data_IF_764308301730
#
_entry.id   IF_764308301730
#
_cell.length_a   1.000
_cell.length_b   1.000
_cell.length_c   1.000
_cell.angle_alpha   90.00
_cell.angle_beta   90.00
_cell.angle_gamma   90.00
#
_symmetry.space_group_name_H-M   'P 1'
#
loop_
_entity.id
_entity.type
_entity.pdbx_description
1 polymer ?
#
# COMPACT_ATOMS: atom_id res chain seq x y z
N UNK A 1 34.23 -22.68 18.51
CA UNK A 1 32.91 -22.97 18.58
C UNK A 1 31.88 -22.44 17.61
N UNK A 2 31.08 -23.64 17.14
CA UNK A 2 30.35 -23.05 15.91
C UNK A 2 29.05 -22.69 16.79
N UNK A 3 28.56 -21.50 15.79
CA UNK A 3 27.59 -20.32 15.92
C UNK A 3 26.22 -21.36 16.70
N UNK A 4 25.43 -21.19 17.88
CA UNK A 4 24.17 -21.44 18.18
C UNK A 4 22.91 -20.76 17.25
N UNK A 5 22.37 -21.60 16.75
CA UNK A 5 21.14 -21.31 15.96
C UNK A 5 19.72 -21.46 16.75
N UNK A 6 18.96 -20.58 16.46
CA UNK A 6 17.54 -20.52 17.56
C UNK A 6 16.63 -20.40 16.25
N UNK A 7 15.73 -20.73 16.24
CA UNK A 7 14.30 -20.55 15.22
C UNK A 7 13.72 -19.51 16.31
N UNK A 8 13.77 -18.15 15.82
CA UNK A 8 12.81 -17.37 16.25
C UNK A 8 11.17 -17.68 15.87
N UNK A 9 10.73 -18.11 14.64
CA UNK A 9 9.75 -18.36 13.71
C UNK A 9 9.54 -17.58 12.72
N UNK A 10 8.37 -17.39 12.13
CA UNK A 10 8.23 -16.65 11.24
C UNK A 10 9.14 -15.94 10.15
N UNK A 11 10.37 -17.20 9.61
CA UNK A 11 11.34 -17.19 8.81
C UNK A 11 12.57 -16.27 9.40
N UNK A 12 12.49 -16.29 10.79
CA UNK A 12 13.73 -15.36 11.31
C UNK A 12 14.51 -16.38 12.24
N UNK A 13 15.83 -16.33 11.97
CA UNK A 13 16.84 -17.14 12.17
C UNK A 13 17.85 -16.25 13.08
N UNK A 14 17.69 -16.52 14.90
CA UNK A 14 18.78 -16.08 15.24
C UNK A 14 20.06 -16.52 15.52
N UNK A 15 21.38 -16.43 15.49
CA UNK A 15 22.70 -16.64 15.67
C UNK A 15 23.14 -16.06 16.29
N UNK A 16 23.87 -16.82 17.43
CA UNK A 16 24.56 -16.74 18.70
C UNK A 16 26.00 -17.45 18.63
N UNK A 17 27.39 -16.02 18.40
CA UNK A 17 28.68 -16.78 18.21
C UNK A 17 29.54 -16.26 19.38
N UNK A 18 30.06 -17.03 20.15
CA UNK A 18 30.86 -16.42 20.87
C UNK A 18 32.30 -16.01 20.68
N UNK A 19 32.66 -16.25 19.25
CA UNK A 19 33.90 -15.80 18.52
C UNK A 19 33.87 -14.40 18.74
N UNK A 20 34.95 -13.33 18.96
CA UNK A 20 35.42 -12.15 18.29
C UNK A 20 36.19 -12.04 17.32
N UNK A 21 35.60 -10.96 16.62
CA UNK A 21 36.01 -10.86 15.19
C UNK A 21 35.47 -9.18 14.82
N UNK A 22 36.29 -8.62 13.88
CA UNK A 22 36.31 -7.16 13.56
C UNK A 22 34.53 -7.08 12.93
N UNK A 23 34.16 -6.12 12.83
CA UNK A 23 33.15 -6.28 12.64
C UNK A 23 33.08 -6.07 11.06
N UNK A 24 34.21 -5.63 9.98
CA UNK A 24 34.59 -5.82 8.69
C UNK A 24 34.91 -7.29 8.14
N UNK A 25 35.40 -8.24 9.43
CA UNK A 25 35.32 -9.47 9.38
C UNK A 25 34.07 -10.52 9.09
N UNK A 26 33.29 -10.16 9.99
CA UNK A 26 31.58 -10.51 10.34
C UNK A 26 30.94 -10.36 9.33
N UNK A 27 30.81 -8.88 8.67
CA UNK A 27 29.78 -8.69 7.58
C UNK A 27 31.09 -9.14 6.48
N UNK A 28 31.82 -9.42 5.80
CA UNK A 28 32.50 -10.15 4.57
C UNK A 28 31.86 -11.57 4.51
N UNK A 29 32.04 -12.15 5.92
CA UNK A 29 31.90 -13.53 6.04
C UNK A 29 30.54 -13.84 6.19
N UNK A 30 29.45 -13.33 6.50
CA UNK A 30 27.59 -13.16 6.60
C UNK A 30 27.36 -12.71 5.17
N UNK A 31 28.24 -11.82 4.10
CA UNK A 31 27.79 -11.72 3.13
C UNK A 31 28.02 -12.56 2.12
N UNK A 32 29.20 -13.36 2.51
CA UNK A 32 29.22 -14.78 1.52
C UNK A 32 28.53 -15.91 1.66
N UNK A 33 28.25 -15.87 3.31
CA UNK A 33 26.95 -16.98 3.16
C UNK A 33 25.44 -16.69 2.62
N UNK A 34 24.99 -15.25 2.97
CA UNK A 34 23.85 -14.64 1.86
C UNK A 34 24.06 -14.96 0.57
N UNK A 35 25.47 -14.60 -0.09
CA UNK A 35 25.55 -14.97 -1.73
C UNK A 35 25.54 -16.48 -1.79
N UNK A 36 25.47 -17.34 -1.01
CA UNK A 36 25.01 -18.74 -0.87
C UNK A 36 23.74 -19.17 -0.77
N UNK A 37 22.74 -18.90 -0.58
CA UNK A 37 21.86 -19.47 -0.35
C UNK A 37 20.43 -19.14 -1.73
N UNK A 38 19.82 -20.44 -1.81
CA UNK A 38 19.08 -20.47 -2.61
C UNK A 38 18.38 -19.14 -2.58
N UNK A 39 18.42 -18.25 -4.24
CA UNK A 39 16.85 -17.33 -4.53
C UNK A 39 16.36 -17.49 -4.96
N UNK A 40 15.89 -18.73 -5.57
CA UNK A 40 14.78 -20.07 -5.77
C UNK A 40 14.48 -20.88 -5.23
N UNK A 41 12.96 -21.05 -5.01
CA UNK A 41 13.09 -22.22 -4.01
C UNK A 41 11.56 -22.90 -4.49
N UNK A 42 11.79 -24.34 -5.34
CA UNK A 42 10.71 -24.68 -6.06
C UNK A 42 9.71 -25.62 -5.07
N UNK A 43 8.48 -25.34 -4.66
CA UNK A 43 7.69 -26.10 -4.06
C UNK A 43 6.41 -25.92 -4.44
N UNK A 44 5.89 -27.22 -4.71
CA UNK A 44 4.41 -27.35 -5.09
C UNK A 44 4.16 -27.23 -6.54
N UNK A 45 4.97 -26.87 -7.23
CA UNK A 45 4.95 -26.45 -8.92
C UNK A 45 5.06 -24.74 -9.11
N UNK A 46 5.54 -23.97 -7.76
CA UNK A 46 5.55 -22.60 -7.62
C UNK A 46 7.23 -22.16 -7.45
N UNK A 47 7.79 -21.39 -8.03
CA UNK A 47 8.91 -20.94 -7.70
C UNK A 47 9.11 -20.04 -6.64
N UNK A 48 9.32 -19.73 -5.49
CA UNK A 48 9.39 -19.14 -4.60
C UNK A 48 10.88 -18.39 -4.92
N UNK A 49 10.73 -16.84 -4.77
CA UNK A 49 11.93 -16.14 -5.17
C UNK A 49 12.17 -15.80 -3.46
N UNK A 50 13.54 -15.99 -3.31
CA UNK A 50 13.97 -16.04 -1.52
C UNK A 50 14.88 -14.73 -1.67
N UNK A 51 14.36 -13.92 -0.28
CA UNK A 51 14.81 -12.39 -0.13
C UNK A 51 15.66 -13.36 1.16
N UNK A 52 16.64 -12.71 1.48
CA UNK A 52 17.45 -12.09 2.91
C UNK A 52 18.39 -11.18 3.27
N UNK A 53 17.66 -11.04 4.28
CA UNK A 53 18.60 -10.16 5.34
C UNK A 53 19.30 -10.50 6.56
N UNK A 54 20.36 -9.55 6.91
CA UNK A 54 21.15 -9.86 8.03
C UNK A 54 21.50 -9.08 8.78
N UNK A 55 20.97 -8.92 9.68
CA UNK A 55 21.80 -7.57 11.39
C UNK A 55 22.41 -8.10 12.11
N UNK A 56 23.32 -7.47 12.98
CA UNK A 56 24.23 -7.75 13.69
C UNK A 56 24.31 -6.92 14.67
N UNK A 57 24.49 -7.23 15.69
CA UNK A 57 24.91 -6.27 17.17
C UNK A 57 25.77 -7.16 17.94
N UNK A 58 26.47 -5.75 18.27
CA UNK A 58 28.19 -6.33 19.60
C UNK A 58 27.36 -6.67 20.54
N UNK A 59 27.57 -6.97 21.09
CA UNK A 59 27.21 -8.32 22.90
C UNK A 59 28.52 -6.78 23.59
N UNK A 60 27.40 -5.51 23.98
CA UNK A 60 27.96 -4.68 25.15
C UNK A 60 27.65 -5.56 26.62
N UNK A 61 28.56 -5.09 27.13
CA UNK A 61 28.74 -5.88 28.66
C UNK A 61 27.46 -5.07 29.78
N UNK A 62 26.53 -4.15 29.39
CA UNK A 62 25.96 -3.33 30.10
C UNK A 62 24.36 -3.59 30.42
N UNK A 63 24.45 -4.38 29.12
CA UNK A 63 22.85 -4.57 28.63
C UNK A 63 22.80 -6.18 28.72
N UNK A 64 21.48 -6.85 29.02
CA UNK A 64 21.14 -8.15 29.22
C UNK A 64 20.51 -8.72 27.88
N UNK A 65 20.40 -9.97 27.73
CA UNK A 65 20.51 -10.60 26.72
C UNK A 65 18.91 -10.16 26.06
N UNK A 66 18.37 -9.77 26.51
CA UNK A 66 16.81 -8.91 26.07
C UNK A 66 17.23 -7.54 25.07
N UNK A 67 18.04 -6.67 25.77
CA UNK A 67 18.53 -5.93 24.85
C UNK A 67 19.69 -6.21 23.76
N UNK A 68 20.46 -7.06 23.49
CA UNK A 68 21.14 -7.43 22.85
C UNK A 68 19.90 -8.36 21.51
N UNK A 69 19.04 -8.97 21.71
CA UNK A 69 17.98 -9.29 21.33
C UNK A 69 17.19 -8.42 20.51
N UNK A 70 16.66 -7.35 21.18
CA UNK A 70 16.05 -6.49 20.79
C UNK A 70 17.12 -5.23 19.49
N UNK A 71 18.51 -4.94 20.10
CA UNK A 71 19.65 -4.13 19.10
C UNK A 71 19.67 -5.19 17.46
N UNK A 72 20.11 -6.77 17.99
CA UNK A 72 19.84 -7.63 17.03
C UNK A 72 18.50 -7.84 15.81
N UNK A 73 17.51 -7.42 16.53
CA UNK A 73 16.12 -7.24 15.25
C UNK A 73 15.91 -5.40 14.47
N UNK A 74 16.80 -4.84 15.36
CA UNK A 74 16.73 -3.38 15.18
C UNK A 74 17.79 -3.26 13.80
N UNK A 75 18.67 -4.00 13.94
CA UNK A 75 19.86 -4.10 12.93
C UNK A 75 19.31 -4.87 11.74
N UNK A 76 18.11 -6.10 12.28
CA UNK A 76 17.69 -6.86 10.52
C UNK A 76 16.67 -6.03 10.32
N UNK A 77 16.07 -4.65 10.80
CA UNK A 77 15.02 -4.06 10.39
C UNK A 77 15.53 -2.85 8.94
N UNK A 78 17.06 -2.72 9.90
CA UNK A 78 17.80 -1.61 9.16
C UNK A 78 19.01 -2.30 7.74
N UNK A 79 18.81 -3.67 7.87
CA UNK A 79 19.59 -4.27 6.94
C UNK A 79 19.17 -4.48 5.60
N UNK A 80 20.34 -3.64 4.46
CA UNK A 80 19.99 -4.06 3.06
C UNK A 80 19.62 -5.40 2.59
N UNK A 81 18.51 -5.92 2.05
CA UNK A 81 17.99 -7.12 1.50
C UNK A 81 19.38 -7.28 0.20
N UNK A 82 19.65 -8.14 0.14
CA UNK A 82 20.02 -9.05 -0.87
C UNK A 82 18.90 -9.42 -1.92
N UNK A 83 18.89 -8.82 -2.44
CA UNK A 83 17.59 -8.99 -3.61
C UNK A 83 16.17 -8.79 -2.76
N UNK A 84 15.41 -7.07 -3.32
CA UNK A 84 14.39 -6.83 -2.92
C UNK A 84 13.87 -6.32 -1.62
N UNK A 85 14.05 -4.79 -1.38
CA UNK A 85 14.21 -4.45 -0.05
C UNK A 85 12.23 -4.32 0.30
N UNK A 86 11.99 -4.75 1.42
CA UNK A 86 10.91 -4.92 1.53
C UNK A 86 11.00 -4.66 3.51
N UNK A 87 10.70 -3.53 3.75
CA UNK A 87 10.67 -3.27 5.32
C UNK A 87 9.37 -4.12 6.19
N UNK A 88 10.34 -4.51 7.04
CA UNK A 88 9.10 -5.34 8.25
C UNK A 88 7.97 -4.92 8.23
N UNK A 89 6.61 -5.24 8.11
CA UNK A 89 5.27 -5.04 8.75
C UNK A 89 5.36 -5.18 9.89
N UNK A 90 5.03 -4.53 10.54
CA UNK A 90 4.08 -4.44 12.20
C UNK A 90 3.47 -5.48 12.49
N UNK A 91 2.82 -6.23 11.49
CA UNK A 91 1.73 -7.17 12.07
C UNK A 91 2.67 -8.48 11.71
N UNK A 92 2.02 -9.59 12.73
CA UNK A 92 2.31 -11.19 13.00
C UNK A 92 2.71 -11.57 11.15
N UNK A 93 3.87 -12.35 11.16
CA UNK A 93 3.96 -12.81 9.98
C UNK A 93 2.93 -14.12 9.80
N UNK A 94 2.04 -13.66 8.49
CA UNK A 94 1.15 -14.49 8.99
C UNK A 94 1.97 -15.85 7.65
N UNK A 95 1.32 -17.14 7.96
CA UNK A 95 2.00 -17.93 7.16
C UNK A 95 1.64 -18.23 5.84
N UNK A 96 2.53 -17.88 4.41
CA UNK A 96 1.97 -18.18 3.28
C UNK A 96 1.01 -19.40 2.98
N UNK A 97 -0.17 -18.60 3.48
CA UNK A 97 -1.14 -19.77 3.09
C UNK A 97 -1.10 -20.15 1.36
N UNK A 98 -0.44 -21.10 0.96
CA UNK A 98 -0.27 -21.21 -0.50
C UNK A 98 -1.83 -21.86 -1.38
N UNK A 99 -2.63 -22.58 -0.11
CA UNK A 99 -3.98 -22.79 -0.50
C UNK A 99 -4.98 -21.36 -0.36
N UNK A 100 -4.60 -20.94 -0.27
CA UNK A 100 -5.12 -19.62 -0.14
C UNK A 100 -4.70 -18.56 -1.50
N UNK A 101 -3.64 -19.08 -1.29
CA UNK A 101 -3.25 -17.91 -2.88
C UNK A 101 -3.40 -18.75 -4.33
N UNK A 102 -3.41 -19.86 -3.99
CA UNK A 102 -4.07 -20.97 -5.47
C UNK A 102 -5.67 -20.43 -5.39
N UNK A 103 -6.49 -20.81 -4.71
CA UNK A 103 -7.85 -20.39 -4.66
C UNK A 103 -7.88 -19.02 -4.95
N UNK A 104 -7.12 -17.99 -4.61
CA UNK A 104 -7.71 -16.42 -4.91
C UNK A 104 -6.78 -15.96 -6.54
N UNK A 105 -5.84 -17.00 -7.13
CA UNK A 105 -5.34 -16.89 -8.42
C UNK A 105 -6.80 -17.36 -9.09
N UNK A 106 -7.49 -18.79 -8.60
CA UNK A 106 -8.41 -19.46 -9.60
C UNK A 106 -9.53 -18.27 -9.44
N UNK A 107 -9.89 -17.96 -8.22
CA UNK A 107 -10.90 -16.98 -8.28
C UNK A 107 -10.74 -15.52 -9.01
N UNK A 108 -10.09 -14.92 -9.17
CA UNK A 108 -9.16 -14.00 -10.03
C UNK A 108 -9.58 -14.56 -11.75
N UNK A 109 -8.96 -15.84 -12.31
CA UNK A 109 -9.51 -16.23 -13.20
C UNK A 109 -11.21 -16.67 -14.00
N UNK A 110 -11.42 -16.64 -12.86
CA UNK A 110 -13.01 -17.10 -12.47
C UNK A 110 -14.06 -15.83 -12.58
N UNK A 111 -13.90 -14.85 -12.68
CA UNK A 111 -14.27 -13.69 -12.51
C UNK A 111 -15.16 -13.55 -10.87
N UNK A 112 -14.36 -14.29 -10.09
CA UNK A 112 -15.32 -14.74 -8.74
C UNK A 112 -15.44 -13.02 -7.56
N UNK A 113 -14.15 -11.99 -8.07
CA UNK A 113 -13.91 -11.01 -7.37
C UNK A 113 -14.77 -10.07 -7.70
N UNK A 114 -15.16 -8.62 -7.04
CA UNK A 114 -15.52 -7.73 -7.52
C UNK A 114 -15.24 -6.54 -6.49
N UNK A 115 -15.17 -5.26 -7.13
CA UNK A 115 -15.34 -4.57 -6.83
C UNK A 115 -15.94 -3.46 -5.76
N UNK A 116 -15.90 -3.06 -4.70
CA UNK A 116 -17.00 -2.24 -4.17
C UNK A 116 -16.48 -0.85 -4.24
N UNK A 117 -17.24 0.53 -4.28
CA UNK A 117 -17.02 1.54 -3.66
C UNK A 117 -17.30 2.24 -2.96
N UNK A 118 -16.23 3.11 -2.01
CA UNK A 118 -15.89 4.27 -0.97
C UNK A 118 -16.14 5.61 -1.69
N UNK A 119 -17.24 6.30 -1.27
CA UNK A 119 -17.32 8.10 -1.69
C UNK A 119 -16.43 8.73 -0.96
N UNK A 120 -16.15 9.07 -1.98
CA UNK A 120 -14.89 11.21 -1.40
C UNK A 120 -16.14 11.85 -1.90
N UNK A 121 -16.11 12.62 -0.44
CA UNK A 121 -17.14 14.01 -0.75
C UNK A 121 -16.04 15.17 -0.71
N UNK A 122 -15.92 16.34 -1.02
CA UNK A 122 -15.70 17.43 -0.86
C UNK A 122 -16.29 18.43 0.47
N UNK A 123 -15.65 18.17 1.01
CA UNK A 123 -16.17 18.98 2.24
C UNK A 123 -16.52 19.97 2.41
N UNK A 124 -15.92 20.74 1.65
CA UNK A 124 -16.50 22.53 1.83
C UNK A 124 -18.06 22.32 0.81
N UNK A 125 -18.24 22.29 -0.09
CA UNK A 125 -19.22 21.60 -0.84
C UNK A 125 -20.64 20.96 -0.37
N UNK A 126 -20.11 19.54 0.09
CA UNK A 126 -21.03 18.41 0.16
C UNK A 126 -21.35 17.73 -0.73
N UNK A 127 -20.74 17.36 -2.01
CA UNK A 127 -21.22 17.06 -3.09
C UNK A 127 -19.71 15.82 -3.20
N UNK A 128 -20.55 14.65 -3.75
CA UNK A 128 -19.35 13.40 -3.68
C UNK A 128 -18.83 13.82 -5.44
N UNK A 129 -17.13 13.78 -5.03
CA UNK A 129 -16.21 13.58 -6.07
C UNK A 129 -15.84 12.36 -6.78
N UNK A 130 -15.20 11.79 -5.78
CA UNK A 130 -15.22 10.44 -6.70
C UNK A 130 -15.20 9.18 -5.66
N UNK A 131 -15.12 7.79 -5.96
CA UNK A 131 -15.07 6.79 -4.96
C UNK A 131 -13.57 6.31 -4.89
N UNK A 132 -13.17 5.33 -3.85
CA UNK A 132 -12.13 4.38 -3.82
C UNK A 132 -12.59 2.43 -4.79
N UNK A 133 -12.11 2.40 -5.20
CA UNK A 133 -12.31 0.92 -5.86
C UNK A 133 -11.60 -0.27 -5.00
N UNK A 134 -12.61 -0.54 -4.17
CA UNK A 134 -11.72 -1.45 -3.00
C UNK A 134 -12.43 -3.04 -3.25
N UNK A 135 -11.16 -4.13 -3.82
CA UNK A 135 -11.41 -5.20 -4.20
C UNK A 135 -12.45 -5.84 -2.57
N UNK A 136 -13.01 -6.82 -3.34
CA UNK A 136 -14.01 -7.84 -2.20
C UNK A 136 -13.94 -9.03 -2.96
N UNK A 137 -14.17 -10.04 -2.14
CA UNK A 137 -14.15 -11.69 -2.41
C UNK A 137 -15.37 -12.26 -1.80
N UNK A 138 -17.16 -11.79 -2.13
CA UNK A 138 -18.04 -11.91 -1.50
C UNK A 138 -18.15 -13.81 -1.32
N UNK A 139 -17.83 -14.78 -1.87
CA UNK A 139 -18.05 -16.32 -2.09
C UNK A 139 -17.43 -16.72 -0.40
N UNK A 140 -18.29 -17.61 0.59
CA UNK A 140 -18.23 -17.89 1.68
C UNK A 140 -17.00 -19.14 1.35
N UNK A 141 -15.96 -19.14 1.95
CA UNK A 141 -15.90 -18.73 3.19
C UNK A 141 -14.80 -17.11 3.51
N UNK A 142 -14.39 -16.36 2.44
CA UNK A 142 -13.66 -15.58 2.17
C UNK A 142 -14.38 -13.82 2.00
N UNK A 143 -15.74 -14.38 2.19
CA UNK A 143 -16.40 -12.84 2.96
C UNK A 143 -15.75 -11.60 3.72
N UNK A 144 -15.47 -12.36 5.15
CA UNK A 144 -14.51 -12.19 6.21
C UNK A 144 -13.38 -12.15 5.74
N UNK A 145 -12.73 -12.33 5.04
CA UNK A 145 -11.16 -12.03 5.06
C UNK A 145 -10.87 -10.82 5.20
N UNK A 146 -9.69 -10.82 5.66
CA UNK A 146 -9.13 -8.74 5.80
C UNK A 146 -8.40 -8.74 4.09
N UNK A 147 -8.59 -7.64 3.79
CA UNK A 147 -8.65 -7.31 2.09
C UNK A 147 -6.69 -7.08 2.00
N UNK A 148 -6.55 -6.03 3.59
CA UNK A 148 -4.97 -6.02 3.28
C UNK A 148 -4.01 -7.20 3.33
N UNK A 149 -4.60 -8.58 4.08
CA UNK A 149 -3.81 -9.73 4.05
C UNK A 149 -4.02 -10.41 2.36
N UNK A 150 -4.93 -10.23 2.37
CA UNK A 150 -4.58 -10.58 0.67
C UNK A 150 -4.26 -9.77 -0.47
N UNK A 151 -3.76 -8.42 -0.38
CA UNK A 151 -2.74 -7.69 -0.89
C UNK A 151 -1.68 -8.30 -0.93
N UNK A 152 -1.23 -8.35 0.94
CA UNK A 152 -0.23 -8.94 1.04
C UNK A 152 0.68 -10.26 0.38
N UNK A 153 -0.66 -10.97 0.26
CA UNK A 153 -0.40 -11.76 -0.21
C UNK A 153 -0.26 -11.94 -2.01
N UNK A 154 -1.01 -11.40 -2.58
CA UNK A 154 -0.87 -11.16 -3.85
C UNK A 154 0.65 -10.67 -3.91
N UNK A 155 1.15 -9.79 -3.31
CA UNK A 155 2.40 -9.22 -3.60
C UNK A 155 3.58 -10.40 -3.44
N UNK A 156 3.52 -11.08 -2.41
CA UNK A 156 4.37 -11.95 -2.14
C UNK A 156 4.44 -13.20 -2.81
N UNK A 157 3.23 -13.44 -3.77
CA UNK A 157 3.28 -14.35 -4.67
C UNK A 157 3.03 -13.92 -6.11
N UNK A 158 3.22 -12.56 -6.63
CA UNK A 158 3.45 -12.07 -8.16
C UNK A 158 1.70 -11.86 -8.76
N UNK A 159 0.70 -12.57 -7.83
CA UNK A 159 -0.44 -11.91 -8.59
C UNK A 159 -0.63 -10.93 -8.52
N UNK A 160 -0.31 -10.03 -7.41
CA UNK A 160 -0.35 -8.69 -7.77
C UNK A 160 -0.22 -7.80 -9.26
N UNK A 161 0.47 -8.24 -9.93
CA UNK A 161 0.13 -7.82 -11.16
C UNK A 161 -0.93 -8.03 -12.12
N UNK A 162 -1.15 -9.45 -11.65
CA UNK A 162 -2.62 -9.94 -12.70
C UNK A 162 -3.79 -9.33 -11.81
N UNK A 163 -3.68 -9.26 -10.62
CA UNK A 163 -4.85 -8.51 -9.34
C UNK A 163 -5.13 -7.24 -10.15
N UNK A 164 -4.00 -6.16 -10.29
CA UNK A 164 -4.11 -4.86 -10.31
C UNK A 164 -4.78 -4.74 -11.81
N UNK A 165 -4.51 -5.24 -12.80
CA UNK A 165 -4.60 -5.13 -14.29
C UNK A 165 -6.66 -5.91 -14.83
N UNK A 166 -6.75 -6.63 -13.82
CA UNK A 166 -8.21 -7.27 -13.72
C UNK A 166 -9.15 -5.83 -12.87
N UNK A 167 -8.13 -5.56 -11.96
CA UNK A 167 -8.80 -3.96 -10.81
C UNK A 167 -9.36 -2.78 -11.68
N UNK A 168 -8.34 -2.33 -12.89
CA UNK A 168 -8.28 -1.73 -13.97
C UNK A 168 -9.22 -1.50 -14.70
N UNK A 169 -9.62 -3.04 -15.15
CA UNK A 169 -10.27 -3.35 -16.13
C UNK A 169 -11.63 -2.92 -15.48
N UNK A 170 -11.85 -3.46 -14.68
CA UNK A 170 -13.41 -3.53 -14.09
C UNK A 170 -13.92 -1.63 -13.23
N UNK A 171 -12.42 -1.64 -12.79
CA UNK A 171 -12.90 0.22 -12.51
C UNK A 171 -13.21 1.00 -13.60
N UNK A 172 -12.65 0.83 -14.88
CA UNK A 172 -12.90 1.36 -16.14
C UNK A 172 -14.60 1.01 -16.69
N UNK A 173 -14.78 -0.67 -16.72
CA UNK A 173 -16.17 -0.76 -16.89
C UNK A 173 -17.10 0.16 -15.89
N UNK A 174 -17.16 -0.26 -14.65
CA UNK A 174 -17.67 1.28 -13.99
C UNK A 174 -17.59 2.50 -14.24
N UNK A 175 -16.40 3.31 -14.28
CA UNK A 175 -16.50 4.82 -14.75
C UNK A 175 -17.23 4.65 -15.92
N UNK A 176 -17.76 3.60 -17.26
CA UNK A 176 -18.27 3.82 -18.08
C UNK A 176 -19.44 3.74 -17.78
N UNK A 177 -19.89 2.93 -16.75
CA UNK A 177 -21.54 2.87 -16.22
C UNK A 177 -21.47 4.35 -15.79
N UNK A 178 -20.77 5.09 -14.69
CA UNK A 178 -21.41 5.98 -14.24
C UNK A 178 -21.32 7.30 -14.99
N UNK A 179 -20.26 6.67 -16.44
CA UNK A 179 -20.34 8.22 -17.33
C UNK A 179 -21.74 8.03 -18.35
N UNK A 180 -21.98 6.78 -18.22
CA UNK A 180 -23.49 6.16 -18.84
C UNK A 180 -24.90 6.49 -18.05
N UNK A 181 -24.85 7.00 -16.91
CA UNK A 181 -25.75 7.57 -16.33
C UNK A 181 -25.54 8.54 -15.79
N UNK A 182 -24.62 9.37 -16.50
CA UNK A 182 -24.68 10.77 -16.62
C UNK A 182 -23.58 11.48 -15.24
N UNK A 183 -22.88 10.62 -14.93
CA UNK A 183 -22.06 11.28 -13.94
C UNK A 183 -20.38 11.57 -14.27
N UNK A 184 -20.50 11.84 -15.58
CA UNK A 184 -19.13 12.18 -16.55
C UNK A 184 -18.06 12.97 -15.97
N UNK A 185 -17.90 13.62 -14.60
CA UNK A 185 -16.98 14.28 -13.77
C UNK A 185 -16.58 13.33 -12.73
N UNK A 186 -17.09 11.97 -12.12
CA UNK A 186 -17.21 11.10 -11.16
C UNK A 186 -15.58 10.62 -11.57
N UNK A 187 -14.41 10.91 -10.63
CA UNK A 187 -13.58 10.01 -10.11
C UNK A 187 -13.51 8.80 -9.48
N UNK A 188 -12.66 7.37 -10.24
CA UNK A 188 -12.19 6.30 -9.15
C UNK A 188 -10.88 6.53 -9.10
N UNK A 189 -10.86 6.18 -7.76
CA UNK A 189 -9.36 5.88 -7.47
C UNK A 189 -8.95 3.96 -7.14
N UNK A 190 -8.08 3.99 -7.63
CA UNK A 190 -7.55 2.35 -7.36
C UNK A 190 -5.80 2.35 -6.90
N UNK A 191 -5.92 1.65 -6.24
CA UNK A 191 -4.31 1.20 -5.26
C UNK A 191 -3.78 0.37 -6.25
N UNK A 192 -2.17 1.03 -6.22
CA UNK A 192 -1.33 0.78 -7.10
C UNK A 192 -0.02 0.45 -5.92
N UNK A 193 0.20 -1.13 -6.45
CA UNK A 193 1.56 -1.54 -5.77
C UNK A 193 2.92 -1.04 -6.25
N UNK A 194 4.10 -1.01 -5.14
CA UNK A 194 5.42 -0.81 -5.93
C UNK A 194 5.71 -2.11 -7.05
N UNK A 195 4.97 -3.03 -6.30
CA UNK A 195 6.05 -4.62 -7.61
C UNK A 195 5.03 -4.42 -8.85
N UNK A 196 4.28 -3.71 -9.04
CA UNK A 196 3.23 -3.12 -10.43
C UNK A 196 4.29 -2.66 -11.41
N UNK A 197 5.31 -2.09 -11.02
CA UNK A 197 6.94 -1.62 -11.30
C UNK A 197 7.39 -2.79 -12.89
N UNK A 198 6.28 -4.15 -11.92
CA UNK A 198 7.58 -5.36 -13.23
C UNK A 198 6.52 -5.16 -14.44
N UNK A 199 5.53 -5.02 -14.23
CA UNK A 199 4.24 -5.26 -15.32
C UNK A 199 4.75 -4.48 -16.11
N UNK A 200 5.27 -5.45 -17.48
CA UNK A 200 5.78 -4.91 -18.93
C UNK A 200 4.73 -3.93 -19.39
N UNK A 201 5.12 -3.04 -19.89
CA UNK A 201 4.19 -2.03 -20.32
C UNK A 201 3.26 -1.62 -20.18
N UNK A 202 3.53 -1.03 -18.71
CA UNK A 202 2.30 -1.04 -17.67
C UNK A 202 1.28 0.39 -18.33
N UNK A 203 1.99 0.86 -18.60
CA UNK A 203 1.22 2.27 -19.48
C UNK A 203 0.69 2.22 -20.62
N UNK A 204 1.39 1.05 -21.26
CA UNK A 204 0.48 0.55 -22.76
C UNK A 204 -0.70 0.29 -22.17
N UNK A 205 -0.40 -1.05 -21.41
CA UNK A 205 -1.85 -1.32 -20.87
C UNK A 205 -3.19 -0.76 -19.76
N UNK A 206 -2.53 0.22 -19.61
CA UNK A 206 -3.57 1.56 -19.22
C UNK A 206 -4.21 2.16 -19.69
N UNK A 207 -3.50 2.76 -20.93
CA UNK A 207 -4.09 3.30 -21.68
C UNK A 207 -5.22 2.65 -23.19
N UNK A 208 -4.55 1.16 -23.12
CA UNK A 208 -5.12 0.56 -23.83
C UNK A 208 -6.85 -0.19 -23.20
N UNK A 209 -6.85 0.24 -21.98
CA UNK A 209 -7.75 -0.30 -21.14
C UNK A 209 -9.00 0.81 -20.76
N UNK A 210 -8.16 2.22 -20.87
CA UNK A 210 -9.00 3.36 -20.68
C UNK A 210 -9.66 3.40 -22.33
N UNK A 211 -8.84 3.45 -22.96
CA UNK A 211 -9.73 3.34 -24.71
C UNK A 211 -10.69 2.47 -24.82
N UNK A 212 -10.13 1.05 -24.39
CA UNK A 212 -11.24 -0.39 -24.81
C UNK A 212 -12.86 0.14 -23.73
N UNK A 213 -12.85 0.76 -22.71
CA UNK A 213 -14.14 1.03 -22.57
C UNK A 213 -14.52 2.65 -22.49
N UNK A 214 -13.61 3.48 -23.05
CA UNK A 214 -14.20 4.58 -23.61
C UNK A 214 -14.07 5.61 -22.28
N UNK A 215 -13.32 5.64 -21.61
CA UNK A 215 -12.88 6.05 -20.49
C UNK A 215 -12.02 7.03 -20.30
N UNK A 216 -12.67 8.83 -20.73
CA UNK A 216 -10.95 9.74 -20.16
C UNK A 216 -10.11 9.37 -19.01
N UNK A 217 -9.11 9.56 -19.38
CA UNK A 217 -7.79 9.24 -18.23
C UNK A 217 -8.14 10.09 -17.10
N UNK A 218 -8.83 11.34 -17.29
CA UNK A 218 -8.64 12.49 -16.16
C UNK A 218 -10.37 11.66 -15.00
N UNK A 219 -10.97 10.77 -15.58
CA UNK A 219 -11.58 10.07 -14.34
C UNK A 219 -10.47 8.63 -13.38
N UNK A 220 -9.41 8.52 -14.24
CA UNK A 220 -8.90 7.31 -13.39
C UNK A 220 -7.97 7.99 -12.40
N UNK A 221 -8.25 7.74 -11.18
CA UNK A 221 -6.67 8.00 -9.99
C UNK A 221 -6.11 6.86 -9.86
N UNK A 222 -4.98 6.53 -9.53
CA UNK A 222 -4.33 6.07 -8.95
C UNK A 222 -3.58 6.46 -7.16
N UNK A 223 -3.31 5.11 -6.58
CA UNK A 223 -3.09 5.66 -5.28
C UNK A 223 -1.89 4.79 -4.88
N UNK A 224 -1.28 5.12 -4.31
CA UNK A 224 0.49 4.61 -3.81
C UNK A 224 0.89 5.09 -2.91
N UNK A 225 1.01 4.02 -2.03
CA UNK A 225 1.68 3.86 -0.42
C UNK A 225 2.80 4.71 -0.43
N UNK A 226 3.27 5.12 0.53
CA UNK A 226 4.66 6.07 0.99
C UNK A 226 5.73 4.83 0.97
N UNK A 227 5.45 3.71 1.24
CA UNK A 227 6.50 2.89 1.50
C UNK A 227 6.57 2.41 -0.52
N UNK A 228 5.85 2.31 -1.00
CA UNK A 228 6.34 1.75 -2.43
C UNK A 228 6.71 2.95 -3.40
N UNK A 229 7.18 4.54 -2.85
CA UNK A 229 8.23 5.34 -3.04
C UNK A 229 9.65 4.75 -3.29
N UNK A 230 9.87 3.90 -1.96
CA UNK A 230 11.30 3.84 -1.21
C UNK A 230 12.11 2.46 -1.96
N UNK A 231 11.15 1.54 -2.82
CA UNK A 231 11.75 0.48 -3.44
C UNK A 231 12.94 0.62 -4.58
N UNK A 232 11.86 1.63 -5.34
CA UNK A 232 12.92 1.98 -7.03
C UNK A 232 12.29 3.65 -7.32
N UNK A 233 12.75 4.29 -6.63
CA UNK A 233 12.89 5.69 -6.63
C UNK A 233 12.76 6.69 -8.04
N UNK A 234 13.98 6.43 -8.97
CA UNK A 234 13.82 7.12 -10.54
C UNK A 234 12.89 6.07 -11.28
N UNK A 235 12.27 4.67 -11.21
CA UNK A 235 11.29 4.30 -11.92
C UNK A 235 9.75 4.60 -11.43
N UNK A 236 9.94 4.77 -10.15
CA UNK A 236 8.38 5.34 -9.81
C UNK A 236 8.02 6.72 -10.44
N UNK A 237 9.11 8.01 -10.09
CA UNK A 237 8.84 9.07 -10.74
C UNK A 237 8.67 8.72 -12.70
N UNK A 238 9.39 8.51 -13.37
CA UNK A 238 9.25 8.10 -14.11
C UNK A 238 7.67 7.58 -14.73
N UNK A 239 6.98 6.33 -14.11
CA UNK A 239 5.78 5.93 -13.97
C UNK A 239 4.31 7.37 -13.43
N UNK A 240 5.43 8.17 -12.54
CA UNK A 240 4.04 8.78 -11.91
C UNK A 240 4.00 10.11 -12.97
N UNK A 241 5.11 10.70 -13.78
CA UNK A 241 5.33 11.38 -14.70
C UNK A 241 4.58 11.09 -15.68
N UNK A 242 4.95 9.38 -16.42
CA UNK A 242 4.04 8.83 -17.57
C UNK A 242 2.37 9.02 -17.20
N UNK A 243 1.91 8.76 -16.43
CA UNK A 243 0.60 8.48 -15.66
C UNK A 243 -0.22 10.33 -15.42
N UNK A 244 0.77 11.19 -15.10
CA UNK A 244 0.14 12.43 -15.06
C UNK A 244 0.38 13.10 -16.53
N UNK A 245 1.24 12.67 -17.49
CA UNK A 245 0.96 13.15 -18.67
C UNK A 245 -0.24 12.52 -19.45
N UNK A 246 -0.69 11.27 -19.41
CA UNK A 246 -1.95 10.69 -19.87
C UNK A 246 -3.42 11.70 -18.96
N UNK A 247 -3.18 12.04 -18.02
CA UNK A 247 -4.00 12.99 -17.24
C UNK A 247 -4.62 12.18 -16.23
N UNK A 248 -3.78 11.28 -16.17
CA UNK A 248 -4.28 10.34 -14.43
C UNK A 248 -3.60 11.10 -13.54
N UNK A 249 -4.63 11.26 -12.14
CA UNK A 249 -4.19 11.80 -11.05
C UNK A 249 -3.20 10.77 -10.08
N UNK A 250 -2.24 10.86 -9.55
CA UNK A 250 -1.62 10.13 -8.48
C UNK A 250 -1.70 10.85 -7.15
N UNK A 251 -2.47 10.09 -6.32
CA UNK A 251 -2.46 10.54 -4.67
C UNK A 251 -1.08 9.45 -3.80
N UNK A 252 -1.01 10.53 -3.19
CA UNK A 252 -0.49 9.76 -1.85
C UNK A 252 -0.89 9.33 -0.69
N UNK A 253 -0.41 7.92 -0.54
CA UNK A 253 -1.60 7.42 0.07
C UNK A 253 -0.90 6.96 1.78
N UNK A 254 -1.41 6.66 2.46
CA UNK A 254 -1.14 6.26 3.88
C UNK A 254 -0.36 7.38 4.64
N UNK A 255 -0.38 8.55 4.24
CA UNK A 255 0.49 9.58 4.87
C UNK A 255 0.90 9.49 6.35
N UNK A 256 2.26 9.21 7.10
CA UNK A 256 2.24 9.57 8.40
C UNK A 256 2.84 8.14 8.96
N UNK A 257 2.15 6.83 8.32
CA UNK A 257 2.49 5.40 9.03
C UNK A 257 4.37 5.04 8.85
N UNK A 258 4.98 5.64 8.06
CA UNK A 258 5.83 5.33 6.97
C UNK A 258 6.91 6.68 7.78
N UNK A 259 8.25 5.89 7.12
CA UNK A 259 9.58 6.75 6.71
C UNK A 259 9.22 7.82 5.91
N UNK A 260 8.49 8.84 5.71
CA UNK A 260 8.08 9.92 4.77
C UNK A 260 9.39 11.06 5.04
N UNK A 261 10.37 11.05 3.73
CA UNK A 261 11.37 11.18 4.35
C UNK A 261 10.59 13.22 2.73
N UNK A 262 10.27 14.54 3.15
CA UNK A 262 10.01 15.50 2.36
C UNK A 262 10.11 15.69 1.49
N UNK A 263 11.25 15.19 0.70
CA UNK A 263 12.20 14.86 -0.33
C UNK A 263 11.24 14.14 -1.09
N UNK A 264 10.36 13.39 -0.53
CA UNK A 264 9.37 12.86 -1.57
C UNK A 264 8.54 13.20 -2.28
N UNK A 265 7.79 14.60 -1.67
CA UNK A 265 6.98 15.45 -2.36
C UNK A 265 7.55 16.33 -3.30
N UNK A 266 8.75 16.49 -3.17
CA UNK A 266 9.02 17.42 -3.89
C UNK A 266 9.54 16.73 -5.51
N UNK A 267 10.17 15.95 -5.71
CA UNK A 267 11.02 15.15 -7.07
C UNK A 267 9.30 14.06 -7.28
N UNK A 268 8.30 14.22 -7.33
CA UNK A 268 7.23 13.41 -7.68
C UNK A 268 5.92 14.38 -7.66
N UNK A 269 5.19 14.08 -9.11
CA UNK A 269 4.02 14.82 -9.80
C UNK A 269 2.93 14.30 -8.73
N UNK A 270 2.68 14.40 -6.99
CA UNK A 270 1.25 13.67 -7.03
C UNK A 270 0.29 14.89 -7.05
N UNK A 271 -0.88 14.82 -7.32
CA UNK A 271 -2.03 15.69 -6.79
C UNK A 271 -2.82 15.96 -5.80
N UNK A 272 -2.40 15.25 -4.96
CA UNK A 272 -3.22 15.04 -3.40
C UNK A 272 -2.33 14.13 -2.62
N UNK A 273 -2.27 14.80 -0.86
CA UNK A 273 -1.96 13.68 -0.04
C UNK A 273 -3.03 13.31 0.81
N UNK A 274 -3.26 11.59 1.08
CA UNK A 274 -4.35 11.20 1.68
C UNK A 274 -3.85 10.74 2.86
N UNK A 275 -4.56 11.68 3.78
CA UNK A 275 -4.02 11.34 5.33
C UNK A 275 -4.50 9.89 6.07
N UNK A 276 -3.66 8.99 6.45
CA UNK A 276 -4.27 7.55 7.09
C UNK A 276 -5.25 7.98 8.13
N UNK A 277 -6.15 7.33 7.85
CA UNK A 277 -7.75 7.18 9.53
C UNK A 277 -6.70 6.99 10.89
N UNK A 278 -5.57 6.36 10.89
CA UNK A 278 -5.18 6.37 12.83
C UNK A 278 -4.74 7.93 13.17
N UNK A 279 -4.35 9.04 12.29
CA UNK A 279 -4.91 9.61 12.78
C UNK A 279 -5.83 10.56 12.95
N UNK A 280 -7.21 9.80 12.26
CA UNK A 280 -8.70 10.81 12.04
C UNK A 280 -9.31 10.19 12.82
N UNK A 281 -9.22 9.15 13.12
CA UNK A 281 -10.42 8.18 13.97
C UNK A 281 -10.66 8.90 15.56
N UNK A 282 -9.21 9.70 16.26
CA UNK A 282 -9.57 9.78 17.70
C UNK A 282 -9.53 11.67 17.36
N UNK A 283 -9.52 12.24 16.08
CA UNK A 283 -8.90 13.63 16.05
C UNK A 283 -9.80 14.56 16.96
N UNK A 284 -10.98 14.23 17.31
CA UNK A 284 -11.40 15.29 18.31
C UNK A 284 -11.17 15.45 19.69
N UNK A 285 -10.43 14.39 19.98
CA UNK A 285 -10.01 14.10 21.57
C UNK A 285 -8.42 14.09 21.61
N UNK A 286 -7.76 13.62 20.95
CA UNK A 286 -6.58 13.56 20.49
C UNK A 286 -5.42 15.39 20.52
N UNK A 287 -5.02 15.40 21.01
CA UNK A 287 -4.13 16.62 20.48
C UNK A 287 -3.27 16.79 19.98
N UNK A 288 -2.17 15.79 20.25
CA UNK A 288 -0.92 15.51 19.44
C UNK A 288 -1.68 15.15 17.81
N UNK A 289 -2.79 14.47 17.15
CA UNK A 289 -3.06 14.03 16.21
C UNK A 289 -3.89 15.16 15.36
N UNK A 290 -4.09 16.30 16.30
CA UNK A 290 -4.90 17.44 15.49
C UNK A 290 -3.55 18.36 14.88
N UNK A 291 -2.58 18.81 15.62
CA UNK A 291 -0.82 19.43 15.37
C UNK A 291 -0.77 18.63 14.22
N UNK A 292 -0.67 17.06 13.85
CA UNK A 292 0.39 16.62 13.17
C UNK A 292 -0.81 16.78 11.51
N UNK A 293 -2.74 16.57 11.84
CA UNK A 293 -3.49 16.42 10.54
C UNK A 293 -3.14 18.10 9.91
N UNK A 294 -3.24 18.83 11.33
CA UNK A 294 -3.06 20.38 10.65
C UNK A 294 -2.14 20.76 9.95
N UNK A 295 -1.14 20.59 10.27
CA UNK A 295 0.77 20.33 9.51
C UNK A 295 0.69 19.93 8.45
N UNK A 296 0.12 18.85 8.60
CA UNK A 296 -0.11 17.98 6.58
C UNK A 296 -0.98 18.36 6.18
N UNK A 297 -1.84 19.09 6.29
CA UNK A 297 -2.83 20.13 5.69
C UNK A 297 -2.20 21.24 4.93
N UNK A 298 -1.50 21.89 5.52
CA UNK A 298 -0.79 23.57 5.92
C UNK A 298 0.20 23.03 4.65
N UNK A 299 1.19 21.78 4.83
CA UNK A 299 2.37 21.54 4.24
C UNK A 299 1.73 21.16 2.70
N UNK A 300 0.77 20.16 2.44
CA UNK A 300 0.38 19.84 1.13
C UNK A 300 -0.24 20.76 0.23
N UNK A 301 -0.60 21.41 1.21
CA UNK A 301 -1.29 23.14 0.39
C UNK A 301 -0.28 23.60 -0.04
N UNK A 302 0.79 23.86 0.61
CA UNK A 302 2.10 24.50 0.41
C UNK A 302 3.04 24.16 -0.57
N UNK A 303 2.61 23.18 -0.80
CA UNK A 303 3.05 22.14 -2.08
C UNK A 303 1.84 22.11 -3.74
N UNK A 304 0.85 22.57 -3.17
CA UNK A 304 0.20 22.68 -4.40
C UNK A 304 -0.96 21.46 -4.38
N UNK A 305 -0.60 20.44 -3.62
CA UNK A 305 -1.39 19.37 -3.52
C UNK A 305 -2.93 19.27 -2.84
N UNK A 306 -3.99 18.73 -3.01
CA UNK A 306 -5.30 18.41 -2.13
C UNK A 306 -5.06 17.27 -1.08
N UNK A 307 -6.28 17.59 -0.25
CA UNK A 307 -6.10 16.96 0.93
C UNK A 307 -7.16 15.70 0.98
N UNK A 308 -7.20 14.49 0.83
CA UNK A 308 -7.89 13.70 1.84
C UNK A 308 -7.76 13.26 2.87
N UNK A 309 -8.61 13.03 4.15
CA UNK A 309 -8.89 13.06 5.48
C UNK A 309 -9.36 11.10 5.21
N UNK A 310 -9.12 10.11 5.64
CA UNK A 310 -9.72 9.10 5.44
C UNK A 310 -9.94 8.55 7.29
N UNK A 311 -11.36 8.09 7.31
CA UNK A 311 -11.73 7.56 8.67
C UNK A 311 -12.56 8.31 9.01
N UNK A 312 -13.04 9.05 8.18
CA UNK A 312 -13.92 9.87 9.00
C UNK A 312 -15.67 9.51 9.71
N UNK A 313 -15.42 9.16 10.40
CA UNK A 313 -16.59 8.43 11.23
C UNK A 313 -17.83 8.87 12.13
N UNK A 314 -18.12 10.16 12.11
CA UNK A 314 -18.31 11.03 12.52
C UNK A 314 -18.76 12.95 11.80
N UNK A 315 -19.77 13.42 12.75
CA UNK A 315 -19.87 15.32 12.07
C UNK A 315 -18.95 15.68 12.95
N UNK A 316 -18.44 15.49 13.84
CA UNK A 316 -18.16 16.35 14.54
C UNK A 316 -15.95 16.47 14.28
N UNK A 317 -15.96 14.97 13.05
CA UNK A 317 -14.33 14.82 12.39
C UNK A 317 -14.52 15.64 11.97
N UNK A 318 -15.62 15.74 10.61
CA UNK A 318 -15.78 16.15 9.85
C UNK A 318 -15.95 17.54 9.41
N UNK A 319 -16.66 17.94 10.85
CA UNK A 319 -16.37 19.94 11.22
C UNK A 319 -14.87 20.08 11.35
N UNK A 320 -14.46 19.38 12.12
CA UNK A 320 -12.62 19.81 12.88
C UNK A 320 -11.57 19.77 11.17
N UNK A 321 -12.01 18.41 10.38
CA UNK A 321 -11.18 18.77 9.04
C UNK A 321 -11.69 19.91 8.05
N UNK A 322 -12.64 20.41 7.76
CA UNK A 322 -13.27 20.90 6.69
C UNK A 322 -12.76 22.40 7.72
N UNK A 323 -12.50 22.75 8.80
CA UNK A 323 -12.41 24.07 9.65
C UNK A 323 -10.77 24.44 10.10
N UNK A 324 -10.08 22.85 9.35
CA UNK A 324 -8.61 22.81 9.28
C UNK A 324 -8.24 23.01 7.85
N UNK A 325 -8.92 23.02 6.93
CA UNK A 325 -8.85 23.20 5.02
C UNK A 325 -8.82 21.79 4.49
N UNK A 326 -8.94 21.16 5.09
CA UNK A 326 -9.02 19.47 4.03
C UNK A 326 -10.28 19.67 3.08
N UNK A 327 -9.77 19.09 2.14
CA UNK A 327 -10.41 19.25 0.46
C UNK A 327 -11.54 18.17 0.65
N UNK A 328 -10.89 17.35 0.74
CA UNK A 328 -11.76 16.16 0.83
C UNK A 328 -12.01 15.00 1.87
N UNK A 329 -13.24 14.48 2.20
CA UNK A 329 -13.11 13.43 3.28
C UNK A 329 -13.83 12.03 2.84
N UNK A 330 -13.41 10.81 3.35
CA UNK A 330 -13.95 9.76 3.17
C UNK A 330 -14.02 8.65 4.62
N UNK A 331 -15.12 8.11 4.78
CA UNK A 331 -15.18 7.28 6.04
C UNK A 331 -16.47 7.00 6.05
N UNK A 332 -16.91 5.95 7.21
CA UNK A 332 -18.01 5.43 7.36
C UNK A 332 -18.90 6.31 8.07
N UNK A 333 -18.82 7.64 8.42
CA UNK A 333 -19.59 8.59 8.19
C UNK A 333 -20.54 8.84 7.22
N UNK A 334 -20.41 8.36 6.04
CA UNK A 334 -20.51 8.73 4.88
C UNK A 334 -21.31 7.66 4.05
N UNK A 335 -20.32 6.53 3.98
CA UNK A 335 -20.58 5.09 3.62
C UNK A 335 -19.73 4.45 3.78
N UNK A 336 -20.19 2.96 4.19
CA UNK A 336 -18.84 2.10 3.46
C UNK A 336 -18.96 1.77 2.36
N UNK A 337 -17.75 1.07 1.78
CA UNK A 337 -17.95 0.64 0.39
C UNK A 337 -19.06 -0.77 -0.08
N UNK A 338 -19.79 -0.05 -1.27
CA UNK A 338 -20.76 -0.47 -1.62
C UNK A 338 -20.68 -1.30 -3.05
N UNK A 339 -21.63 -2.45 -3.12
CA UNK A 339 -21.54 -2.68 -4.72
C UNK A 339 -21.59 -1.62 -5.64
N UNK A 340 -21.28 -1.65 -6.84
CA UNK A 340 -21.29 -0.88 -7.73
C UNK A 340 -22.52 -0.47 -8.30
N UNK A 341 -23.81 -1.20 -8.38
CA UNK A 341 -25.37 -0.74 -8.16
C UNK A 341 -25.94 -0.12 -7.28
N UNK A 342 -25.61 -0.35 -5.94
CA UNK A 342 -25.68 0.08 -4.83
C UNK A 342 -25.19 1.65 -4.81
N UNK A 343 -24.07 1.91 -5.52
CA UNK A 343 -23.29 2.94 -5.45
C UNK A 343 -24.10 4.05 -6.41
N UNK A 344 -24.27 3.37 -7.53
CA UNK A 344 -25.05 4.19 -8.41
C UNK A 344 -26.39 4.86 -7.41
N UNK A 345 -27.17 3.57 -7.08
CA UNK A 345 -28.22 4.47 -6.50
C UNK A 345 -28.16 5.45 -5.71
N UNK A 346 -27.15 5.17 -4.47
CA UNK A 346 -26.34 6.18 -3.71
C UNK A 346 -26.14 7.64 -4.26
N UNK A 347 -25.87 7.48 -5.24
CA UNK A 347 -25.66 8.52 -6.53
C UNK A 347 -26.13 9.42 -6.51
N UNK A 348 -27.88 8.77 -7.01
CA UNK A 348 -28.80 9.44 -7.37
C UNK A 348 -29.89 10.35 -6.01
N UNK A 349 -29.39 9.61 -4.70
CA UNK A 349 -29.91 10.44 -3.78
C UNK A 349 -29.43 11.32 -3.32
N UNK A 350 -28.94 11.62 -3.90
CA UNK A 350 -27.44 13.25 -3.19
C UNK A 350 -27.81 14.39 -4.11
#
# INVERSE_FOLDING_TARGET
TCPRIADLGNGVLAFVSVKTQSTHTLHANLSKVMKGLPKHYPVQGFDLQLSYSIGYCALDNENGFDSWLQNGYLSLAEAPHITSPTSPPKTMPTMMNISLATAFQNALKADQLTIYHQPQINLHSGKTIGSEALLRWPNAPYEQLNIESLILLAERTGLINELTLWVLDKACQDIAKFNYAGYTEHKVSVNLSAKNLMIHNLIEKIENTLLKHNVPAKQLKFELTESALIVNQQQMINLVEQLTHLGIEVILDDFGTGYSSLNCFVSYNFSTLKIDKSFIIDLPTHSANKVIVKAAIEMAHSLGLKVTAEGVEDATTQQLLRTMGADYGQGYYYSKAIAVDDYLLWLADK
#
